data_IF_704122288439
#
_entry.id   IF_704122288439
#
_cell.length_a   1.000
_cell.length_b   1.000
_cell.length_c   1.000
_cell.angle_alpha   90.00
_cell.angle_beta   90.00
_cell.angle_gamma   90.00
#
_symmetry.space_group_name_H-M   'P 1'
#
loop_
_entity.id
_entity.type
_entity.pdbx_description
1 polymer ?
#
# COMPACT_ATOMS: atom_id res chain seq x y z
N UNK A 1 -4.07 19.21 17.92
CA UNK A 1 -4.55 18.66 18.82
C UNK A 1 -3.32 19.09 19.95
N UNK A 2 -3.97 18.67 21.65
CA UNK A 2 -2.99 19.46 22.53
C UNK A 2 -3.40 18.52 23.77
N UNK A 3 -2.11 17.99 24.30
CA UNK A 3 -2.10 17.02 25.48
C UNK A 3 -2.83 17.69 26.26
N UNK A 4 -3.81 16.85 27.03
CA UNK A 4 -4.34 17.27 28.03
C UNK A 4 -4.48 16.98 29.38
N UNK A 5 -2.89 16.43 29.53
CA UNK A 5 -3.12 15.50 30.85
C UNK A 5 -1.74 17.18 31.60
N UNK A 6 -1.59 17.96 30.99
CA UNK A 6 -0.66 18.69 31.56
C UNK A 6 0.83 17.94 31.60
N UNK A 7 0.90 17.07 31.09
CA UNK A 7 2.25 16.60 30.76
C UNK A 7 3.09 17.17 29.92
N UNK A 8 4.74 17.20 30.24
CA UNK A 8 5.90 18.00 29.09
C UNK A 8 6.08 16.35 28.56
N UNK A 9 5.84 16.67 27.08
CA UNK A 9 6.10 15.95 25.92
C UNK A 9 7.88 16.81 25.78
N UNK A 10 8.94 16.40 26.72
CA UNK A 10 10.64 16.64 26.05
C UNK A 10 10.67 15.92 24.50
N UNK A 11 10.68 16.68 23.97
CA UNK A 11 10.88 16.34 22.45
C UNK A 11 12.86 16.82 22.32
N UNK A 12 13.19 15.72 22.47
CA UNK A 12 14.51 15.28 22.40
C UNK A 12 15.11 15.49 21.20
N UNK A 13 15.54 16.42 20.93
CA UNK A 13 16.19 16.84 19.31
C UNK A 13 17.10 15.79 19.04
N UNK A 14 17.55 15.06 18.44
CA UNK A 14 18.82 14.58 17.46
C UNK A 14 19.28 15.33 16.71
N UNK A 15 20.17 15.32 16.31
CA UNK A 15 21.00 15.68 15.38
C UNK A 15 19.91 16.41 14.29
N UNK A 16 20.00 17.90 13.59
CA UNK A 16 19.47 18.16 12.91
C UNK A 16 19.26 17.51 11.24
N UNK A 17 18.25 17.00 10.68
CA UNK A 17 17.99 16.28 9.54
C UNK A 17 17.37 17.59 8.63
N UNK A 18 17.64 17.03 7.23
CA UNK A 18 16.88 18.07 6.66
C UNK A 18 15.45 17.04 6.08
N UNK A 19 14.56 17.67 5.65
CA UNK A 19 13.29 16.61 4.89
C UNK A 19 14.25 15.92 4.11
N UNK A 20 13.61 14.62 4.12
CA UNK A 20 13.72 13.88 2.92
C UNK A 20 12.40 14.32 1.73
N UNK A 21 13.13 13.99 0.33
CA UNK A 21 12.19 14.28 -0.63
C UNK A 21 12.86 13.15 -1.76
N UNK A 22 11.39 13.33 -2.22
CA UNK A 22 11.29 11.77 -3.47
C UNK A 22 10.32 12.40 -4.62
N UNK A 23 11.32 12.67 -5.31
CA UNK A 23 11.22 12.97 -6.89
C UNK A 23 9.82 12.36 -7.63
N UNK A 24 9.06 12.82 -8.15
CA UNK A 24 8.22 12.17 -8.52
C UNK A 24 8.82 11.37 -10.10
N UNK A 25 7.93 9.93 -9.95
CA UNK A 25 8.08 9.28 -10.97
C UNK A 25 7.16 8.72 -11.89
N UNK A 26 7.11 8.35 -12.73
CA UNK A 26 5.57 7.80 -13.44
C UNK A 26 5.77 6.30 -13.12
N UNK A 27 4.25 6.05 -13.58
CA UNK A 27 4.31 4.72 -12.85
C UNK A 27 4.65 3.82 -14.08
N UNK A 28 5.08 2.56 -13.66
CA UNK A 28 5.51 1.43 -14.88
C UNK A 28 4.78 0.23 -14.43
N UNK A 29 4.59 0.00 -15.87
CA UNK A 29 4.08 -1.69 -16.20
C UNK A 29 4.66 -2.56 -15.34
N UNK A 30 4.09 -3.12 -14.46
CA UNK A 30 4.34 -4.43 -13.87
C UNK A 30 3.87 -5.92 -14.57
N UNK A 31 2.70 -5.52 -15.17
CA UNK A 31 1.51 -6.61 -15.33
C UNK A 31 0.55 -5.99 -16.49
N UNK A 32 0.06 -6.90 -17.22
CA UNK A 32 -1.41 -6.11 -17.95
C UNK A 32 -2.29 -5.85 -16.87
N UNK A 33 -2.29 -4.26 -16.87
CA UNK A 33 -3.22 -3.40 -16.41
C UNK A 33 -2.79 -3.38 -15.05
N UNK A 34 -1.64 -3.17 -14.22
CA UNK A 34 -1.15 -3.15 -13.43
C UNK A 34 0.33 -2.21 -13.35
N UNK A 35 0.31 -0.97 -12.73
CA UNK A 35 1.37 -0.20 -13.12
C UNK A 35 1.34 0.09 -11.69
N UNK A 36 2.93 0.25 -11.03
CA UNK A 36 2.72 1.41 -9.71
C UNK A 36 4.79 1.61 -9.64
N UNK A 37 4.89 2.24 -8.79
CA UNK A 37 5.84 2.31 -8.71
C UNK A 37 6.33 2.66 -6.95
N UNK A 38 7.86 2.27 -6.37
CA UNK A 38 7.94 2.45 -5.68
C UNK A 38 8.31 4.36 -5.09
N UNK A 39 8.08 5.11 -3.85
CA UNK A 39 8.01 5.85 -3.53
C UNK A 39 8.99 6.35 -2.71
N UNK A 40 8.39 5.73 -1.69
CA UNK A 40 10.21 5.05 -0.54
C UNK A 40 9.86 3.30 -0.69
N UNK A 41 10.75 3.09 -0.94
CA UNK A 41 10.96 1.43 -1.42
C UNK A 41 10.99 0.96 0.47
N UNK A 42 11.19 -0.45 0.16
CA UNK A 42 11.59 -1.32 1.10
C UNK A 42 13.03 -1.30 1.23
N UNK A 43 13.64 -1.49 2.66
CA UNK A 43 14.95 -1.73 2.94
C UNK A 43 15.51 -3.22 3.56
N UNK A 44 15.76 -3.76 2.40
CA UNK A 44 16.37 -5.66 2.53
C UNK A 44 16.86 -5.57 4.26
N UNK A 45 17.28 -4.75 4.93
CA UNK A 45 18.01 -5.09 5.70
C UNK A 45 16.57 -4.95 7.19
N UNK A 46 15.11 -4.50 6.79
CA UNK A 46 14.29 -4.00 7.29
C UNK A 46 14.01 -2.17 7.08
N UNK A 47 12.92 -2.14 7.88
CA UNK A 47 12.62 -0.17 7.57
C UNK A 47 11.97 -0.36 9.22
N UNK A 48 11.85 0.54 10.02
CA UNK A 48 11.09 0.63 11.40
C UNK A 48 10.10 1.49 11.25
N UNK A 49 9.83 2.48 9.83
CA UNK A 49 8.86 3.34 9.51
C UNK A 49 7.89 2.23 8.56
N UNK A 50 7.47 3.42 7.46
CA UNK A 50 6.95 2.66 6.39
C UNK A 50 7.87 2.35 4.95
N UNK A 51 7.18 1.88 3.86
CA UNK A 51 7.46 1.87 2.89
C UNK A 51 6.20 2.35 2.08
N UNK A 52 6.39 3.31 0.77
CA UNK A 52 5.50 4.15 0.25
C UNK A 52 5.33 3.96 -1.18
N UNK A 53 4.52 3.19 -1.64
CA UNK A 53 3.97 3.21 -2.92
C UNK A 53 3.23 3.28 -3.46
N UNK A 54 2.91 3.66 -5.02
CA UNK A 54 1.44 3.86 -5.65
C UNK A 54 1.26 3.35 -6.75
N UNK A 55 -0.10 2.34 -6.87
CA UNK A 55 -0.15 1.53 -7.88
C UNK A 55 -1.57 1.32 -8.43
N UNK A 56 -1.92 0.79 -9.69
CA UNK A 56 -3.18 1.21 -10.15
C UNK A 56 -3.38 -0.25 -10.82
N UNK A 57 -4.41 -0.55 -10.82
CA UNK A 57 -5.24 -1.54 -11.38
C UNK A 57 -6.48 -1.31 -12.58
N UNK A 58 -6.35 -1.61 -13.46
CA UNK A 58 -6.78 -1.60 -14.79
C UNK A 58 -7.62 -2.85 -15.42
N UNK A 59 -8.87 -3.21 -14.76
CA UNK A 59 -9.40 -4.88 -15.39
C UNK A 59 -8.42 -5.85 -14.94
N UNK A 60 -8.01 -5.52 -13.85
CA UNK A 60 -6.64 -6.61 -13.26
C UNK A 60 -6.69 -7.21 -11.89
N UNK A 61 -6.60 -8.04 -11.42
CA UNK A 61 -6.14 -8.25 -9.79
C UNK A 61 -5.00 -9.22 -9.48
N UNK A 62 -4.65 -8.51 -8.08
CA UNK A 62 -3.45 -8.80 -7.53
C UNK A 62 -3.97 -10.04 -6.24
N UNK A 63 -3.21 -11.04 -5.57
CA UNK A 63 -3.06 -11.69 -4.82
C UNK A 63 -1.55 -11.49 -3.78
N UNK A 64 -1.62 -11.57 -2.99
CA UNK A 64 -0.05 -11.48 -2.55
C UNK A 64 -0.39 -11.69 -0.55
N UNK A 65 0.96 -12.21 -0.26
CA UNK A 65 0.43 -11.93 1.68
C UNK A 65 2.06 -10.98 2.45
N UNK A 66 1.88 -10.71 2.97
CA UNK A 66 2.73 -9.21 3.20
C UNK A 66 3.50 -9.84 4.78
N UNK A 67 4.64 -9.86 5.44
CA UNK A 67 5.28 -9.84 6.71
C UNK A 67 4.44 -8.28 7.44
N UNK A 68 4.25 -7.78 6.91
CA UNK A 68 3.67 -6.13 7.47
C UNK A 68 2.06 -5.90 7.09
N UNK A 69 1.70 -5.15 8.07
CA UNK A 69 0.40 -4.67 7.82
C UNK A 69 0.37 -3.64 6.46
N UNK A 70 -0.55 -4.08 5.51
CA UNK A 70 -0.84 -2.85 4.34
C UNK A 70 -2.02 -1.90 4.22
N UNK A 71 -1.83 -1.14 4.16
CA UNK A 71 -2.90 0.25 3.71
C UNK A 71 -3.08 0.43 2.34
N UNK A 72 -3.89 0.69 1.75
CA UNK A 72 -3.98 1.09 0.78
C UNK A 72 -5.04 2.25 0.71
N UNK A 73 -4.49 3.60 0.70
CA UNK A 73 -5.66 5.05 0.18
C UNK A 73 -6.22 4.70 -1.27
N UNK A 74 -7.03 4.81 -1.14
CA UNK A 74 -7.68 5.02 -2.99
C UNK A 74 -7.96 6.36 -3.26
N UNK A 75 -6.95 6.58 -4.03
CA UNK A 75 -7.18 7.85 -5.12
C UNK A 75 -8.01 8.33 -6.09
N UNK A 76 -8.42 7.20 -6.62
CA UNK A 76 -9.64 7.21 -7.96
C UNK A 76 -10.15 5.76 -8.13
N UNK A 77 -10.99 5.66 -8.80
CA UNK A 77 -11.80 4.21 -9.09
C UNK A 77 -12.38 3.31 -7.81
N UNK A 78 -12.76 2.57 -8.10
CA UNK A 78 -12.88 1.34 -6.59
C UNK A 78 -12.43 0.02 -6.65
N UNK A 79 -11.68 -0.08 -5.38
CA UNK A 79 -10.73 -1.49 -5.35
C UNK A 79 -11.38 -2.16 -4.56
N UNK A 80 -11.86 -3.31 -4.86
CA UNK A 80 -12.21 -5.06 -4.13
C UNK A 80 -10.89 -5.05 -3.52
N UNK A 81 -11.38 -5.72 -2.15
CA UNK A 81 -10.37 -5.93 -1.65
C UNK A 81 -10.98 -7.39 -0.56
N UNK A 82 -10.38 -8.43 -0.91
CA UNK A 82 -11.08 -9.45 0.07
C UNK A 82 -9.71 -10.16 0.77
N UNK A 83 -10.17 -10.28 2.31
CA UNK A 83 -8.86 -10.66 3.51
C UNK A 83 -10.03 -11.69 3.97
N UNK A 84 -9.73 -12.44 4.80
CA UNK A 84 -10.12 -13.20 5.81
C UNK A 84 -11.43 -14.06 5.30
N UNK A 85 -12.03 -14.20 3.75
CA UNK A 85 -13.63 -14.21 4.00
C UNK A 85 -14.27 -13.09 3.51
N UNK A 86 -13.92 -12.20 4.01
CA UNK A 86 -15.00 -10.46 3.89
C UNK A 86 -14.43 -9.77 2.58
N UNK A 87 -15.16 -9.51 1.75
CA UNK A 87 -14.97 -8.27 0.63
C UNK A 87 -15.77 -7.39 0.96
N UNK A 88 -15.14 -6.29 0.31
CA UNK A 88 -15.30 -4.70 0.97
C UNK A 88 -14.80 -4.36 -0.52
N UNK A 89 -15.71 -3.27 -0.57
CA UNK A 89 -14.98 -2.08 -2.43
C UNK A 89 -14.96 -0.54 -1.78
N UNK A 90 -13.51 -0.61 -1.53
CA UNK A 90 -13.41 0.86 -1.57
C UNK A 90 -13.12 1.88 -2.71
N UNK A 91 -14.03 3.01 -2.10
CA UNK A 91 -13.94 4.12 -3.37
C UNK A 91 -13.22 5.20 -3.06
N UNK A 92 -13.16 6.10 -3.74
CA UNK A 92 -11.77 7.43 -3.76
C UNK A 92 -12.19 8.06 -2.29
N UNK A 93 -11.00 7.97 -1.36
CA UNK A 93 -11.00 8.61 -0.41
C UNK A 93 -11.33 7.77 0.56
N UNK A 94 -11.73 6.34 0.56
CA UNK A 94 -11.62 5.41 1.39
C UNK A 94 -10.35 4.93 1.16
N UNK A 95 -9.92 3.56 2.97
CA UNK A 95 -8.81 3.28 2.91
C UNK A 95 -9.14 1.77 3.32
N UNK A 96 -8.31 0.64 2.86
CA UNK A 96 -8.92 -0.44 3.54
C UNK A 96 -7.03 -1.23 4.00
N UNK A 97 -7.20 -1.83 5.25
CA UNK A 97 -6.21 -2.65 5.35
C UNK A 97 -6.01 -3.85 5.49
N UNK A 98 -4.99 -4.28 4.69
CA UNK A 98 -4.96 -6.30 5.05
C UNK A 98 -3.89 -6.12 6.48
N UNK A 99 -3.97 -6.87 7.46
CA UNK A 99 -3.08 -6.87 8.52
C UNK A 99 -1.86 -7.86 8.31
N UNK A 100 -1.07 -7.65 8.75
CA UNK A 100 0.17 -9.00 8.33
C UNK A 100 -0.09 -10.45 8.41
N UNK A 101 0.31 -11.18 7.62
CA UNK A 101 0.52 -12.07 7.29
C UNK A 101 -1.14 -12.93 6.43
N UNK A 102 -2.16 -12.18 6.53
CA UNK A 102 -3.24 -12.33 6.00
C UNK A 102 -2.64 -12.36 4.08
N UNK A 103 -3.50 -13.22 3.44
CA UNK A 103 -3.47 -13.24 1.88
C UNK A 103 -4.74 -11.91 1.67
N UNK A 104 -4.03 -11.01 0.82
CA UNK A 104 -4.99 -10.25 0.48
C UNK A 104 -5.02 -10.13 -0.78
N UNK A 105 -6.44 -10.43 -1.77
CA UNK A 105 -6.85 -10.45 -2.99
C UNK A 105 -7.53 -8.79 -2.99
N UNK A 106 -6.93 -8.20 -4.57
CA UNK A 106 -7.00 -7.05 -4.70
C UNK A 106 -7.71 -7.28 -6.00
N UNK A 107 -8.74 -5.99 -6.31
CA UNK A 107 -9.01 -6.01 -8.17
C UNK A 107 -9.61 -4.66 -8.25
N UNK A 108 -9.31 -4.41 -9.42
CA UNK A 108 -10.30 -3.58 -9.75
C UNK A 108 -11.47 -4.14 -10.94
N UNK A 109 -12.42 -4.05 -11.48
CA UNK A 109 -13.46 -4.61 -12.81
C UNK A 109 -12.93 -3.63 -13.52
N UNK A 110 -12.62 -2.30 -13.55
CA UNK A 110 -12.92 -1.15 -13.79
C UNK A 110 -11.36 -0.47 -13.71
N UNK A 111 -11.02 0.21 -12.73
CA UNK A 111 -10.19 0.98 -12.60
C UNK A 111 -10.19 1.86 -11.22
N UNK A 112 -8.79 1.79 -10.62
CA UNK A 112 -8.68 1.54 -9.13
C UNK A 112 -6.85 2.39 -9.23
N UNK A 113 -6.74 3.56 -8.67
CA UNK A 113 -5.01 3.60 -7.97
C UNK A 113 -5.44 4.20 -6.80
N UNK A 114 -4.22 3.72 -6.24
CA UNK A 114 -3.59 3.47 -4.82
C UNK A 114 -2.94 4.15 -4.37
N UNK A 115 -2.72 4.83 -2.83
CA UNK A 115 -1.46 4.93 -2.77
C UNK A 115 -0.88 3.94 -1.66
N UNK A 116 -0.32 2.94 -1.48
CA UNK A 116 0.06 1.79 -0.20
C UNK A 116 0.88 2.42 0.68
N UNK A 117 0.36 1.49 1.85
CA UNK A 117 1.06 2.61 3.07
C UNK A 117 1.47 0.38 3.74
N UNK A 118 2.95 0.70 3.95
CA UNK A 118 3.23 -0.90 4.41
C UNK A 118 4.64 -0.71 5.58
N UNK A 119 4.44 -1.36 6.39
CA UNK A 119 5.19 -1.32 7.84
C UNK A 119 4.63 -1.29 9.10
N UNK A 120 5.43 -1.48 10.35
CA UNK A 120 6.83 -1.23 10.34
C UNK A 120 7.46 -2.72 9.87
N UNK A 121 8.75 -3.20 8.83
CA UNK A 121 9.26 -4.86 8.91
C UNK A 121 10.72 -4.96 9.39
N UNK A 122 10.98 -4.45 11.04
CA UNK A 122 12.28 -4.42 11.24
C UNK A 122 13.32 -5.66 10.87
N UNK A 123 12.64 -6.84 10.30
CA UNK A 123 13.91 -7.36 9.99
C UNK A 123 14.06 -7.76 8.71
N UNK A 124 13.27 -7.07 7.76
CA UNK A 124 13.51 -7.21 6.41
C UNK A 124 12.70 -8.40 5.63
N UNK A 125 12.21 -9.28 6.35
CA UNK A 125 11.65 -10.56 5.30
C UNK A 125 10.75 -10.08 4.25
N UNK A 126 11.22 -11.03 3.11
CA UNK A 126 11.27 -10.53 1.72
C UNK A 126 9.18 -11.03 1.82
N UNK A 127 8.63 -10.61 1.29
CA UNK A 127 7.25 -11.17 0.97
C UNK A 127 7.03 -12.16 -0.22
N UNK A 128 6.40 -13.28 -0.13
CA UNK A 128 6.69 -14.54 -1.17
C UNK A 128 5.85 -13.50 -2.67
N UNK A 129 6.44 -14.49 -3.78
CA UNK A 129 5.58 -13.74 -4.88
C UNK A 129 4.17 -14.03 -5.08
N UNK A 130 3.64 -12.61 -5.69
CA UNK A 130 2.25 -12.05 -5.53
C UNK A 130 2.01 -12.65 -7.26
N UNK A 131 0.15 -13.09 -7.15
CA UNK A 131 -0.22 -13.29 -8.28
C UNK A 131 -0.99 -12.69 -9.07
N UNK A 132 -0.94 -11.94 -9.79
CA UNK A 132 -1.92 -11.57 -11.48
C UNK A 132 -2.57 -12.25 -12.00
N UNK A 133 -3.67 -11.82 -11.88
CA UNK A 133 -4.82 -12.31 -12.99
C UNK A 133 -5.42 -11.12 -14.37
N UNK A 134 -5.55 -11.48 -14.99
CA UNK A 134 -6.39 -10.23 -15.63
C UNK A 134 -8.44 -10.74 -15.38
N UNK A 135 -9.00 -9.46 -15.81
CA UNK A 135 -10.37 -9.32 -15.28
C UNK A 135 -10.77 -9.34 -17.16
N UNK A 136 -11.50 -10.80 -17.11
CA UNK A 136 -12.02 -9.92 -18.28
C UNK A 136 -13.55 -9.54 -18.37
N UNK A 137 -13.53 -8.30 -19.26
CA UNK A 137 -15.22 -8.05 -19.12
C UNK A 137 -15.14 -8.80 -20.72
N UNK A 138 -16.71 -9.41 -20.08
CA UNK A 138 -17.12 -10.19 -21.17
C UNK A 138 -17.66 -9.24 -22.97
N UNK A 139 -16.97 -8.11 -22.98
CA UNK A 139 -17.64 -6.98 -23.41
C UNK A 139 -19.14 -6.46 -23.71
N UNK A 140 -19.12 -6.97 -22.80
CA UNK A 140 -20.78 -6.44 -22.55
C UNK A 140 -21.16 -5.82 -21.51
#
# INVERSE_FOLDING_TARGET
MVAESGEHVDYVRADAQPPRLWRHEDLAQEYPGQRGRWIIPPDPRGWSGILLAEWELTKAGWEDVHPQDETNYVLDGELHVETGGSTVIARKGDSVQVVAGQIGRYWAPRYARMLTVQGPNPTGIEAPPGTHWDIETDGS
#
